data_IF_776987969578
#
_entry.id   IF_776987969578
#
_cell.length_a   1.000
_cell.length_b   1.000
_cell.length_c   1.000
_cell.angle_alpha   90.00
_cell.angle_beta   90.00
_cell.angle_gamma   90.00
#
_symmetry.space_group_name_H-M   'P 1'
#
loop_
_entity.id
_entity.type
_entity.pdbx_description
1 polymer ?
#
# COMPACT_ATOMS: atom_id res chain seq x y z
N UNK A 1 9.24 5.90 12.44
CA UNK A 1 8.18 6.69 11.55
C UNK A 1 7.32 5.98 10.98
N UNK A 2 6.22 5.63 11.47
CA UNK A 2 5.67 4.98 9.96
C UNK A 2 5.10 5.43 8.62
N UNK A 3 4.83 4.45 8.19
CA UNK A 3 4.83 4.60 6.24
C UNK A 3 2.93 4.60 6.51
N UNK A 4 2.55 5.64 5.93
CA UNK A 4 1.00 5.32 5.52
C UNK A 4 0.78 5.25 3.82
N UNK A 5 -0.12 4.34 3.76
CA UNK A 5 -0.02 4.39 1.67
C UNK A 5 -1.57 3.59 1.86
N UNK A 6 -2.24 4.08 1.08
CA UNK A 6 -3.12 2.84 0.30
C UNK A 6 -3.31 2.54 -1.07
N UNK A 7 -3.41 1.06 -1.11
CA UNK A 7 -3.84 0.39 -2.63
C UNK A 7 -5.06 0.29 -2.60
N UNK A 8 -5.29 0.75 -3.93
CA UNK A 8 -6.81 0.26 -4.89
C UNK A 8 -6.54 -0.55 -5.87
N UNK A 9 -7.26 -1.52 -5.60
CA UNK A 9 -7.17 -2.54 -6.51
C UNK A 9 -8.32 -2.48 -7.67
N UNK A 10 -8.14 -3.44 -8.81
CA UNK A 10 -9.00 -3.34 -9.93
C UNK A 10 -10.26 -3.56 -9.87
N UNK A 11 -10.34 -4.52 -8.76
CA UNK A 11 -11.75 -4.93 -8.59
C UNK A 11 -12.22 -5.44 -6.95
N UNK A 12 -13.00 -5.82 -6.62
CA UNK A 12 -13.18 -6.60 -5.35
C UNK A 12 -12.64 -8.09 -5.46
N UNK A 13 -11.61 -8.26 -3.84
CA UNK A 13 -10.97 -9.34 -3.51
C UNK A 13 -12.11 -10.54 -3.13
N UNK A 14 -11.78 -11.31 -2.90
CA UNK A 14 -12.63 -12.35 -2.37
C UNK A 14 -12.13 -12.83 -0.61
N UNK A 15 -12.64 -13.04 0.34
CA UNK A 15 -12.01 -13.26 1.35
C UNK A 15 -10.65 -14.11 1.47
N UNK A 16 -10.55 -15.63 0.70
CA UNK A 16 -9.54 -16.33 0.16
C UNK A 16 -8.17 -15.42 -0.34
N UNK A 17 -8.41 -14.07 -1.23
CA UNK A 17 -7.45 -13.42 -1.93
C UNK A 17 -6.85 -12.67 -1.16
N UNK A 18 -8.12 -11.56 -0.35
CA UNK A 18 -7.89 -11.19 0.86
C UNK A 18 -6.79 -11.74 2.07
N UNK A 19 -7.13 -13.02 2.33
CA UNK A 19 -6.25 -13.73 3.25
C UNK A 19 -4.78 -14.12 2.83
N UNK A 20 -4.50 -14.22 1.17
CA UNK A 20 -3.28 -14.36 1.29
C UNK A 20 -2.34 -13.27 1.11
N UNK A 21 -3.00 -11.86 0.79
CA UNK A 21 -2.74 -10.71 0.82
C UNK A 21 -2.24 -10.13 2.06
N UNK A 22 -3.11 -10.68 3.51
CA UNK A 22 -2.79 -10.31 4.48
C UNK A 22 -1.66 -10.94 5.45
N UNK A 23 -1.14 -12.34 5.02
CA UNK A 23 0.10 -12.89 5.17
C UNK A 23 1.23 -12.01 4.57
N UNK A 24 1.30 -11.18 3.41
CA UNK A 24 2.51 -10.49 2.99
C UNK A 24 2.00 -8.90 3.84
N UNK A 25 0.73 -8.69 4.11
CA UNK A 25 0.64 -7.36 4.74
C UNK A 25 0.05 -7.11 6.00
N UNK A 26 1.49 -7.53 7.23
CA UNK A 26 1.01 -7.31 8.14
C UNK A 26 0.75 -5.89 9.09
N UNK A 27 -0.53 -5.75 9.35
CA UNK A 27 -1.27 -4.44 9.87
C UNK A 27 -1.90 -4.18 9.01
N UNK A 28 -2.48 -4.28 7.72
CA UNK A 28 -3.04 -3.76 6.81
C UNK A 28 -4.54 -3.97 7.05
N UNK A 29 -5.31 -2.81 6.39
CA UNK A 29 -6.73 -2.60 6.87
C UNK A 29 -7.19 -3.11 5.38
N UNK A 30 -8.38 -3.53 5.17
CA UNK A 30 -8.99 -3.93 3.98
C UNK A 30 -10.35 -3.42 4.40
N UNK A 31 -11.09 -2.64 3.04
CA UNK A 31 -12.34 -2.06 2.75
C UNK A 31 -12.79 -2.38 1.81
N UNK A 32 -14.05 -2.01 1.44
CA UNK A 32 -14.56 -2.07 0.21
C UNK A 32 -14.68 -0.60 0.15
N UNK A 33 -14.42 -0.18 -1.02
CA UNK A 33 -14.37 1.20 -1.56
C UNK A 33 -14.85 1.85 -3.29
N UNK A 34 -15.25 2.20 -3.64
CA UNK A 34 -15.74 2.48 -4.98
C UNK A 34 -14.50 3.28 -5.78
N UNK A 35 -14.55 2.96 -7.32
CA UNK A 35 -13.93 3.79 -8.31
C UNK A 35 -13.87 5.15 -8.02
N UNK A 36 -12.64 6.29 -7.57
CA UNK A 36 -12.63 7.32 -7.96
C UNK A 36 -13.38 8.10 -9.26
N UNK A 37 -13.46 7.05 -10.25
CA UNK A 37 -14.28 7.54 -11.73
C UNK A 37 -15.26 7.02 -11.65
N UNK A 38 -15.90 5.96 -11.08
CA UNK A 38 -16.88 4.64 -11.02
C UNK A 38 -17.57 4.75 -9.46
N UNK A 39 -18.83 4.73 -9.29
CA UNK A 39 -19.02 4.52 -8.21
C UNK A 39 -19.81 3.13 -7.85
N UNK A 40 -20.12 2.76 -9.01
CA UNK A 40 -21.13 1.43 -8.89
C UNK A 40 -20.22 0.36 -9.10
N UNK A 41 -18.80 0.87 -9.43
CA UNK A 41 -17.69 -0.06 -9.27
C UNK A 41 -17.58 -0.63 -8.17
N UNK A 42 -17.86 -1.68 -7.16
CA UNK A 42 -16.86 -1.86 -6.00
C UNK A 42 -15.83 -2.68 -6.26
N UNK A 43 -14.37 -2.18 -5.96
CA UNK A 43 -13.02 -2.51 -5.51
C UNK A 43 -12.73 -2.25 -3.87
N UNK A 44 -11.74 -2.72 -3.69
CA UNK A 44 -10.80 -3.61 -2.75
C UNK A 44 -10.07 -2.27 -2.36
N UNK A 45 -9.85 -1.40 -1.32
CA UNK A 45 -9.00 -0.41 -0.90
C UNK A 45 -8.47 -1.25 0.15
N UNK A 46 -7.44 -1.38 0.45
CA UNK A 46 -6.11 -2.01 1.65
C UNK A 46 -5.78 -0.34 2.11
N UNK A 47 -5.53 0.01 3.42
CA UNK A 47 -5.04 1.02 3.96
C UNK A 47 -3.55 0.23 4.57
N UNK A 48 -2.60 0.53 4.34
CA UNK A 48 -1.08 0.24 4.83
C UNK A 48 -0.83 1.16 6.01
N UNK A 49 -0.44 0.84 7.12
CA UNK A 49 -0.26 1.80 8.63
C UNK A 49 1.29 1.00 8.73
N UNK A 50 2.87 1.18 8.41
CA UNK A 50 3.31 0.46 7.92
C UNK A 50 4.36 1.08 8.79
N UNK A 51 4.94 0.72 10.49
CA UNK A 51 5.78 1.47 10.97
C UNK A 51 7.01 0.63 11.24
N UNK A 52 6.92 -0.57 10.87
CA UNK A 52 8.06 -1.49 10.42
C UNK A 52 9.39 -1.69 9.77
N UNK A 53 9.08 -1.12 8.28
CA UNK A 53 9.58 -1.18 7.48
C UNK A 53 10.26 0.22 7.46
N UNK A 54 11.66 -0.32 6.86
CA UNK A 54 12.78 1.20 6.81
C UNK A 54 12.49 2.02 5.97
N UNK A 55 11.40 1.99 4.71
CA UNK A 55 10.82 3.27 3.90
C UNK A 55 9.44 2.67 3.15
N UNK A 56 8.95 4.03 2.53
CA UNK A 56 7.85 3.62 1.77
C UNK A 56 8.16 2.71 0.58
N UNK A 57 8.79 2.75 0.07
CA UNK A 57 8.99 2.44 -0.91
C UNK A 57 9.33 0.49 -1.09
N UNK A 58 10.27 0.07 0.22
CA UNK A 58 10.12 -1.43 0.68
C UNK A 58 8.75 -1.66 0.85
N UNK A 59 7.92 -1.13 1.39
CA UNK A 59 6.43 -1.60 2.06
C UNK A 59 5.80 -1.37 1.05
N UNK A 60 6.00 -0.12 -0.44
CA UNK A 60 4.86 -0.51 -1.31
C UNK A 60 5.45 -1.64 -2.48
N UNK A 61 6.95 -1.74 -2.69
CA UNK A 61 7.12 -3.18 -3.49
C UNK A 61 6.80 -4.54 -3.06
N UNK A 62 7.01 -4.82 -1.58
CA UNK A 62 6.38 -5.96 -1.00
C UNK A 62 4.59 -5.74 -1.03
N UNK A 63 4.33 -4.86 -0.82
CA UNK A 63 2.46 -4.88 -1.22
C UNK A 63 2.49 -5.52 -2.98
N UNK A 64 3.07 -4.72 -4.08
CA UNK A 64 3.02 -5.20 -5.24
C UNK A 64 3.39 -6.54 -5.41
N UNK A 65 4.23 -6.83 -5.31
CA UNK A 65 4.78 -8.25 -5.33
C UNK A 65 3.58 -9.07 -4.16
N UNK A 66 3.36 -8.98 -3.40
CA UNK A 66 2.10 -9.43 -2.85
C UNK A 66 0.63 -9.75 -4.17
N UNK A 67 0.65 -8.77 -4.13
CA UNK A 67 -0.50 -8.27 -5.28
C UNK A 67 -0.16 -9.39 -6.10
N UNK A 68 0.73 -9.20 -6.98
CA UNK A 68 1.51 -10.09 -7.95
C UNK A 68 1.13 -11.75 -7.37
N UNK A 69 0.95 -11.77 -6.52
CA UNK A 69 0.88 -12.91 -6.52
C UNK A 69 -0.66 -13.73 -6.84
N UNK A 70 -1.44 -13.35 -6.83
CA UNK A 70 -2.91 -13.33 -7.03
C UNK A 70 -3.15 -13.15 -8.60
N UNK A 71 -3.53 -13.99 -8.89
CA UNK A 71 -3.24 -13.82 -10.55
C UNK A 71 -4.22 -12.84 -11.49
N UNK A 72 -4.49 -12.34 -12.02
CA UNK A 72 -5.86 -11.18 -12.26
C UNK A 72 -5.82 -10.36 -11.62
N UNK A 73 -5.24 -9.85 -10.46
CA UNK A 73 -4.97 -8.87 -9.39
C UNK A 73 -4.53 -8.16 -9.99
N UNK A 74 -4.23 -6.60 -10.22
CA UNK A 74 -3.88 -5.22 -10.73
C UNK A 74 -4.73 -4.26 -9.64
N UNK A 75 -3.18 -3.55 -9.72
CA UNK A 75 -3.30 -2.23 -8.71
C UNK A 75 -3.35 -0.56 -9.56
N UNK A 76 -4.70 -0.71 -10.73
CA UNK A 76 -5.06 0.43 -10.78
C UNK A 76 -3.97 2.14 -10.14
N UNK A 77 -4.40 1.89 -9.06
CA UNK A 77 -4.75 2.92 -8.00
C UNK A 77 -3.84 3.00 -7.00
N UNK A 78 -2.36 3.65 -6.99
CA UNK A 78 -1.55 3.88 -5.34
C UNK A 78 -1.90 4.98 -5.11
N UNK A 79 -2.48 5.18 -3.89
CA UNK A 79 -2.45 6.90 -3.34
C UNK A 79 -1.71 6.69 -1.86
N UNK A 80 -0.63 7.76 -1.82
CA UNK A 80 0.03 7.79 -1.09
C UNK A 80 -0.60 9.87 -0.47
N UNK A 81 -1.09 9.25 0.85
CA UNK A 81 -1.05 10.68 1.14
C UNK A 81 0.13 11.60 1.49
N UNK A 82 -0.05 12.84 0.83
CA UNK A 82 0.78 13.81 1.05
C UNK A 82 1.36 14.29 2.00
N UNK A 83 1.54 13.50 3.28
CA UNK A 83 1.98 14.27 4.24
C UNK A 83 3.65 14.34 4.57
N UNK A 84 3.58 15.33 5.00
CA UNK A 84 5.24 16.10 4.68
C UNK A 84 6.13 15.16 5.42
N UNK A 85 6.90 14.47 4.64
CA UNK A 85 8.30 14.14 4.95
C UNK A 85 8.93 15.11 5.40
N UNK A 86 9.09 14.98 6.47
CA UNK A 86 10.62 15.79 6.85
C UNK A 86 11.65 15.54 6.08
N UNK A 87 12.47 16.04 5.34
CA UNK A 87 13.45 15.58 4.50
C UNK A 87 14.51 15.15 5.41
N UNK A 88 14.70 13.54 4.48
CA UNK A 88 15.58 12.82 5.80
C UNK A 88 16.92 13.65 5.46
N UNK A 89 17.02 12.74 6.79
CA UNK A 89 18.63 13.90 7.76
C UNK A 89 19.91 13.37 6.44
N UNK A 90 20.22 14.05 5.40
CA UNK A 90 21.29 13.99 4.68
C UNK A 90 22.54 14.24 5.89
N UNK A 91 23.13 13.10 6.21
CA UNK A 91 23.97 12.88 6.49
C UNK A 91 25.00 13.36 5.74
N UNK A 92 25.03 14.67 5.30
CA UNK A 92 26.32 15.42 5.17
C UNK A 92 27.57 15.53 6.24
N UNK A 93 28.33 14.21 6.41
CA UNK A 93 29.80 14.49 6.94
C UNK A 93 30.59 15.79 7.02
N UNK A 94 31.07 15.99 8.00
CA UNK A 94 31.63 17.86 8.24
C UNK A 94 33.20 17.56 8.08
N UNK A 95 33.54 17.81 6.92
CA UNK A 95 35.03 17.40 6.53
C UNK A 95 35.45 18.71 7.27
N UNK A 96 35.97 18.60 8.24
CA UNK A 96 36.58 19.06 9.19
C UNK A 96 38.37 19.31 8.58
#
# INVERSE_FOLDING_TARGET
MGHKFSLVLSREITDEESAVLREGFEGAVFSTDALPTDAEVAVTRIDFDDEVSPSLAEAIESALESVRTVPDLTVPGLSVPAVPQAPAEEQADEEA
#
